data_IF_257753569931
#
_entry.id   IF_257753569931
#
_cell.length_a   1.000
_cell.length_b   1.000
_cell.length_c   1.000
_cell.angle_alpha   90.00
_cell.angle_beta   90.00
_cell.angle_gamma   90.00
#
_symmetry.space_group_name_H-M   'P 1'
#
loop_
_entity.id
_entity.type
_entity.pdbx_description
1 polymer ?
#
# COMPACT_ATOMS: atom_id res chain seq x y z
N UNK A 1 -32.29 -52.83 4.10
CA UNK A 1 -31.00 -52.37 4.57
C UNK A 1 -31.23 -51.48 3.66
N UNK A 2 -31.03 -50.19 4.05
CA UNK A 2 -30.52 -48.84 3.85
C UNK A 2 -29.18 -47.97 4.02
N UNK A 3 -29.34 -47.37 2.67
CA UNK A 3 -27.36 -47.05 2.85
C UNK A 3 -27.88 -45.79 1.97
N UNK A 4 -26.82 -44.72 2.77
CA UNK A 4 -26.49 -43.77 2.36
C UNK A 4 -25.59 -42.89 2.03
N UNK A 5 -24.99 -43.11 1.21
CA UNK A 5 -23.81 -42.31 0.58
C UNK A 5 -23.43 -41.49 -0.51
N UNK A 6 -22.62 -40.44 -0.20
CA UNK A 6 -22.01 -39.26 -0.73
C UNK A 6 -21.37 -39.87 -2.14
N UNK A 7 -21.33 -39.71 -2.71
CA UNK A 7 -20.76 -39.42 -4.35
C UNK A 7 -19.91 -39.80 -4.76
N UNK A 8 -19.08 -38.36 -4.66
CA UNK A 8 -18.11 -37.70 -4.64
C UNK A 8 -17.05 -38.60 -3.75
N UNK A 9 -17.10 -38.40 -3.24
CA UNK A 9 -16.20 -39.44 -2.36
C UNK A 9 -16.68 -41.17 -1.63
N UNK A 10 -17.89 -41.58 -1.92
CA UNK A 10 -17.66 -42.67 -1.79
C UNK A 10 -18.20 -43.34 -0.66
N UNK A 11 -18.63 -42.28 0.33
CA UNK A 11 -18.46 -41.98 2.02
C UNK A 11 -19.73 -42.28 2.35
N UNK A 12 -20.04 -43.29 3.59
CA UNK A 12 -20.90 -43.85 3.97
C UNK A 12 -21.81 -43.22 4.89
N UNK A 13 -22.71 -41.99 4.68
CA UNK A 13 -22.94 -41.45 5.53
C UNK A 13 -24.17 -41.48 6.67
N UNK A 14 -24.71 -42.71 6.42
CA UNK A 14 -25.84 -43.31 7.43
C UNK A 14 -25.90 -44.75 6.77
N UNK A 15 -25.79 -46.22 7.54
CA UNK A 15 -26.47 -47.20 7.85
C UNK A 15 -27.50 -47.92 8.84
N UNK A 16 -28.80 -48.49 7.59
CA UNK A 16 -29.63 -48.63 8.66
C UNK A 16 -30.02 -49.55 8.56
N UNK A 17 -30.35 -50.89 9.26
CA UNK A 17 -30.65 -51.88 9.06
C UNK A 17 -31.34 -52.92 10.23
N UNK A 18 -32.71 -53.35 10.23
CA UNK A 18 -33.33 -54.33 11.01
C UNK A 18 -33.89 -53.50 12.13
N UNK A 19 -33.92 -51.88 12.05
CA UNK A 19 -34.49 -51.54 13.35
C UNK A 19 -33.04 -50.60 13.74
N UNK A 20 -32.10 -51.03 13.59
CA UNK A 20 -30.60 -49.89 14.34
C UNK A 20 -29.98 -49.21 13.11
N UNK A 21 -29.23 -48.67 13.83
CA UNK A 21 -28.33 -47.88 13.29
C UNK A 21 -26.51 -48.54 13.26
N UNK A 22 -26.74 -48.71 12.22
CA UNK A 22 -24.91 -49.54 12.10
C UNK A 22 -23.88 -48.99 11.83
N UNK A 23 -23.89 -47.69 10.98
CA UNK A 23 -22.33 -47.02 10.91
C UNK A 23 -22.60 -46.30 10.41
N UNK A 24 -21.79 -45.14 10.57
CA UNK A 24 -21.29 -44.42 10.13
C UNK A 24 -20.09 -43.57 9.72
N UNK A 25 -19.69 -43.06 8.47
CA UNK A 25 -17.81 -42.52 8.49
C UNK A 25 -18.01 -41.55 9.67
N UNK A 26 -16.62 -41.18 10.24
CA UNK A 26 -16.17 -40.49 10.71
C UNK A 26 -16.36 -38.80 10.84
N UNK A 27 -16.43 -38.10 10.00
CA UNK A 27 -17.40 -36.92 9.61
C UNK A 27 -18.85 -36.83 9.33
N UNK A 28 -19.57 -37.74 9.44
CA UNK A 28 -19.98 -37.95 9.78
C UNK A 28 -21.14 -38.33 11.31
N UNK A 29 -20.12 -39.06 11.97
CA UNK A 29 -20.28 -39.48 13.19
C UNK A 29 -21.38 -38.45 14.39
N UNK A 30 -22.61 -38.82 14.58
CA UNK A 30 -23.10 -37.53 14.99
C UNK A 30 -23.55 -36.79 14.54
N UNK A 31 -23.69 -36.68 13.33
CA UNK A 31 -24.37 -35.60 12.52
C UNK A 31 -25.65 -35.96 11.85
N UNK A 32 -25.56 -37.32 11.66
CA UNK A 32 -26.55 -37.90 10.49
C UNK A 32 -27.68 -38.59 11.57
N UNK A 33 -28.88 -38.40 10.50
CA UNK A 33 -30.07 -39.82 11.61
C UNK A 33 -31.24 -39.60 10.27
N UNK A 34 -31.54 -41.34 9.73
CA UNK A 34 -32.52 -41.25 9.49
C UNK A 34 -33.85 -41.28 10.16
N UNK A 35 -34.75 -40.50 9.46
CA UNK A 35 -36.03 -40.20 10.07
C UNK A 35 -36.76 -40.90 9.72
N UNK A 36 -37.34 -41.45 11.26
CA UNK A 36 -38.33 -42.89 10.55
C UNK A 36 -39.68 -42.77 10.94
N UNK A 37 -40.37 -41.46 11.11
CA UNK A 37 -41.76 -41.51 10.96
C UNK A 37 -42.90 -41.88 9.75
N UNK A 38 -41.40 -41.36 8.80
CA UNK A 38 -42.00 -41.68 7.32
C UNK A 38 -41.84 -42.94 6.36
N UNK A 39 -40.95 -43.87 7.26
CA UNK A 39 -40.53 -45.33 6.92
C UNK A 39 -41.50 -46.58 6.64
N UNK A 40 -42.57 -46.15 7.36
CA UNK A 40 -43.69 -47.13 7.04
C UNK A 40 -44.50 -46.93 5.93
N UNK A 41 -44.56 -45.39 5.14
CA UNK A 41 -45.15 -45.04 3.95
C UNK A 41 -43.99 -44.54 2.61
N UNK A 42 -42.77 -45.42 3.19
CA UNK A 42 -41.90 -45.71 1.89
C UNK A 42 -41.06 -44.41 1.89
N UNK A 43 -41.16 -43.33 2.73
CA UNK A 43 -39.85 -42.18 2.86
C UNK A 43 -38.68 -42.54 3.31
N UNK A 44 -37.68 -41.68 3.12
CA UNK A 44 -36.48 -42.34 3.55
C UNK A 44 -35.44 -41.26 3.79
N UNK A 45 -35.58 -40.21 4.51
CA UNK A 45 -35.12 -39.16 4.44
C UNK A 45 -34.09 -38.79 5.72
N UNK A 46 -33.05 -38.36 5.20
CA UNK A 46 -31.43 -38.28 6.01
C UNK A 46 -31.45 -36.78 6.70
N UNK A 47 -31.79 -36.64 7.96
CA UNK A 47 -31.35 -35.39 8.64
C UNK A 47 -29.39 -35.43 8.62
N UNK A 48 -28.98 -34.14 8.15
CA UNK A 48 -27.31 -33.81 7.96
C UNK A 48 -27.52 -32.55 9.51
N UNK A 49 -26.53 -32.62 10.67
CA UNK A 49 -26.89 -31.56 11.29
C UNK A 49 -25.64 -30.98 11.54
N UNK A 50 -25.28 -29.55 11.46
CA UNK A 50 -24.17 -28.89 11.35
C UNK A 50 -24.04 -29.15 10.14
N UNK A 51 -24.59 -28.43 9.27
CA UNK A 51 -24.10 -28.68 7.63
C UNK A 51 -22.54 -27.64 7.29
N UNK A 52 -21.65 -28.42 6.95
CA UNK A 52 -21.01 -27.34 6.31
C UNK A 52 -21.07 -27.18 5.01
N UNK A 53 -19.57 -26.37 4.24
CA UNK A 53 -19.39 -26.19 2.91
C UNK A 53 -19.12 -27.32 1.74
N UNK A 54 -18.31 -28.61 2.88
CA UNK A 54 -18.18 -29.58 2.26
C UNK A 54 -19.05 -30.82 2.31
N UNK A 55 -20.34 -30.71 3.19
CA UNK A 55 -21.61 -31.91 2.36
C UNK A 55 -22.23 -31.27 1.42
N UNK A 56 -21.87 -30.51 0.33
CA UNK A 56 -22.60 -29.80 -1.00
C UNK A 56 -22.20 -31.18 -1.63
N UNK A 57 -22.95 -31.82 -2.46
CA UNK A 57 -23.10 -32.69 -3.33
C UNK A 57 -23.80 -33.75 -3.41
N UNK A 58 -24.19 -34.80 -4.24
CA UNK A 58 -24.63 -35.44 -4.54
C UNK A 58 -24.89 -36.69 -3.87
N UNK A 59 -25.87 -36.95 -3.27
CA UNK A 59 -25.77 -38.58 -2.36
C UNK A 59 -27.14 -39.46 -2.92
N UNK A 60 -26.30 -41.04 -3.04
CA UNK A 60 -27.76 -41.69 -3.04
C UNK A 60 -28.38 -42.40 -1.85
N UNK A 61 -28.98 -42.84 -1.87
CA UNK A 61 -30.01 -43.57 -1.07
C UNK A 61 -29.99 -44.77 -2.05
N UNK A 62 -29.61 -46.06 -1.25
CA UNK A 62 -29.66 -47.32 -1.85
C UNK A 62 -30.26 -48.03 -0.48
N UNK A 63 -31.63 -48.91 -1.48
CA UNK A 63 -32.18 -49.95 -0.09
C UNK A 63 -32.46 -51.27 -1.34
N UNK A 64 -31.85 -52.21 -0.04
CA UNK A 64 -31.95 -53.48 -0.19
C UNK A 64 -33.27 -54.17 0.41
N UNK A 65 -33.56 -55.17 -0.25
CA UNK A 65 -34.95 -56.38 0.66
C UNK A 65 -34.93 -57.18 0.01
N UNK A 66 -34.22 -58.00 0.51
CA UNK A 66 -33.59 -59.50 -0.15
C UNK A 66 -33.54 -59.62 -1.31
N UNK A 67 -33.84 -59.91 -2.88
CA UNK A 67 -32.84 -60.25 -4.13
C UNK A 67 -33.23 -58.62 -4.45
N UNK A 68 -34.64 -57.73 -4.07
CA UNK A 68 -34.76 -56.28 -4.31
C UNK A 68 -33.83 -55.06 -4.18
N UNK A 69 -33.33 -54.31 -5.28
CA UNK A 69 -32.83 -53.49 -5.34
C UNK A 69 -33.45 -51.80 -5.62
N UNK A 70 -33.17 -50.66 -5.06
CA UNK A 70 -33.40 -49.79 -5.25
C UNK A 70 -32.72 -48.49 -4.74
N UNK A 71 -32.19 -47.86 -6.38
CA UNK A 71 -31.56 -46.28 -5.46
C UNK A 71 -31.91 -44.98 -6.30
N UNK A 72 -31.71 -43.99 -4.94
CA UNK A 72 -32.25 -42.43 -5.60
C UNK A 72 -31.31 -41.76 -5.69
N UNK A 73 -30.98 -40.86 -6.45
CA UNK A 73 -30.07 -39.71 -6.25
C UNK A 73 -30.53 -38.56 -5.57
N UNK A 74 -30.25 -37.72 -4.82
CA UNK A 74 -30.67 -35.76 -4.28
C UNK A 74 -29.31 -34.92 -4.12
N UNK A 75 -29.39 -34.04 -4.44
CA UNK A 75 -28.28 -33.01 -4.53
C UNK A 75 -28.24 -32.30 -3.59
N UNK A 76 -27.40 -32.02 -2.53
CA UNK A 76 -27.79 -31.32 -1.60
C UNK A 76 -26.77 -29.88 -1.61
N UNK A 77 -27.04 -28.46 -1.86
CA UNK A 77 -26.48 -27.82 -1.87
C UNK A 77 -26.31 -26.68 -0.68
N UNK A 78 -25.25 -26.47 -0.36
CA UNK A 78 -25.13 -25.44 1.02
C UNK A 78 -24.51 -24.22 0.37
N UNK A 79 -25.31 -22.96 1.30
CA UNK A 79 -24.48 -21.76 0.92
C UNK A 79 -24.13 -21.26 2.24
N UNK A 80 -22.34 -20.98 1.88
CA UNK A 80 -21.82 -20.42 3.08
C UNK A 80 -21.79 -19.51 2.95
N UNK A 81 -22.24 -17.89 3.75
CA UNK A 81 -22.07 -16.59 3.31
C UNK A 81 -20.61 -16.29 3.80
N UNK A 82 -20.29 -16.75 5.35
CA UNK A 82 -19.09 -16.46 5.87
C UNK A 82 -17.56 -16.63 5.02
N UNK A 83 -17.80 -17.92 4.14
CA UNK A 83 -16.60 -18.29 3.53
C UNK A 83 -16.19 -16.90 2.50
N UNK A 84 -17.23 -16.45 1.96
CA UNK A 84 -17.26 -15.45 1.21
C UNK A 84 -17.06 -13.89 1.88
N UNK A 85 -17.44 -13.61 2.97
CA UNK A 85 -17.12 -12.60 3.16
C UNK A 85 -15.39 -12.46 4.23
N UNK A 86 -15.12 -13.56 4.34
CA UNK A 86 -13.80 -14.14 4.30
C UNK A 86 -12.80 -13.69 3.21
N UNK A 87 -12.76 -14.21 2.30
CA UNK A 87 -12.38 -14.26 0.89
C UNK A 87 -12.24 -11.90 0.67
N UNK A 88 -13.47 -11.90 1.45
CA UNK A 88 -13.52 -10.16 0.32
C UNK A 88 -12.66 -9.20 1.40
N UNK A 89 -13.04 -9.65 2.46
CA UNK A 89 -12.23 -8.24 3.37
C UNK A 89 -10.50 -8.48 3.53
N UNK A 90 -10.16 -10.27 3.30
CA UNK A 90 -8.69 -10.21 3.30
C UNK A 90 -7.98 -9.44 1.84
N UNK A 91 -8.43 -9.76 0.77
CA UNK A 91 -8.18 -9.18 -0.36
C UNK A 91 -7.77 -7.54 -0.44
N UNK A 92 -9.34 -6.61 0.25
CA UNK A 92 -9.65 -5.39 0.49
C UNK A 92 -8.31 -5.12 1.41
N UNK A 93 -7.88 -5.59 2.96
CA UNK A 93 -6.82 -5.61 3.51
C UNK A 93 -5.66 -5.48 2.65
N UNK A 94 -5.41 -6.32 1.77
CA UNK A 94 -4.04 -6.31 1.06
C UNK A 94 -4.28 -5.27 0.03
N UNK A 95 -4.96 -4.83 -0.72
CA UNK A 95 -4.46 -3.65 -1.64
C UNK A 95 -4.76 -2.46 -0.75
N UNK A 96 -5.60 -2.10 0.27
CA UNK A 96 -5.44 -1.00 1.44
C UNK A 96 -3.94 -0.91 1.47
N UNK A 97 -2.54 -2.00 2.12
CA UNK A 97 -1.81 -2.14 2.62
C UNK A 97 -0.92 -2.04 1.33
N UNK A 98 -0.97 -2.36 0.30
CA UNK A 98 -0.19 -2.25 -1.08
C UNK A 98 0.18 -0.55 -1.38
N UNK A 99 -1.34 -0.15 -1.33
CA UNK A 99 -1.58 1.17 -1.30
C UNK A 99 -0.88 2.37 -0.15
N UNK A 100 -0.71 2.10 1.13
CA UNK A 100 0.06 2.60 1.92
C UNK A 100 1.32 1.81 2.11
N UNK A 101 2.00 1.51 1.53
CA UNK A 101 3.32 0.99 1.34
C UNK A 101 3.53 1.85 0.25
N UNK A 102 3.17 2.16 -0.84
CA UNK A 102 3.39 2.70 -2.39
C UNK A 102 3.25 4.64 -1.86
N UNK A 103 2.27 5.13 -0.81
CA UNK A 103 2.11 5.38 -0.69
C UNK A 103 3.65 6.02 0.31
N UNK A 104 3.96 5.36 1.13
CA UNK A 104 4.91 6.06 2.05
C UNK A 104 6.36 5.86 1.09
N UNK A 105 6.68 5.07 0.56
CA UNK A 105 7.69 5.40 -0.38
C UNK A 105 7.69 6.37 -1.42
N UNK A 106 6.35 7.22 -1.70
CA UNK A 106 6.29 7.84 -3.11
C UNK A 106 6.71 9.39 -1.82
N UNK A 107 6.22 9.02 -0.47
CA UNK A 107 6.38 10.31 0.45
C UNK A 107 7.79 10.52 0.68
N UNK A 108 8.49 9.36 0.73
CA UNK A 108 10.18 9.09 1.23
C UNK A 108 11.08 9.79 0.34
N UNK A 109 10.55 9.53 -0.79
CA UNK A 109 11.35 10.05 -2.43
C UNK A 109 10.75 11.47 -2.14
N UNK A 110 9.78 11.79 -2.43
CA UNK A 110 9.60 13.39 -1.62
C UNK A 110 10.37 14.20 -1.37
N UNK A 111 10.09 13.40 0.16
CA UNK A 111 10.60 14.07 1.05
C UNK A 111 12.34 14.04 0.84
N UNK A 112 13.13 13.10 0.58
CA UNK A 112 14.49 13.33 0.08
C UNK A 112 14.87 14.34 -0.90
N UNK A 113 13.85 14.63 -1.92
CA UNK A 113 13.94 15.30 -2.81
C UNK A 113 13.60 17.08 -2.70
N UNK A 114 12.70 16.95 -1.80
CA UNK A 114 12.70 18.52 -0.68
C UNK A 114 13.41 18.65 -0.05
N UNK A 115 14.38 17.97 0.82
CA UNK A 115 15.53 17.77 1.44
C UNK A 115 16.87 18.59 0.24
N UNK A 116 17.13 17.78 -0.60
CA UNK A 116 18.10 18.26 -1.58
C UNK A 116 18.02 19.16 -1.79
N UNK A 117 16.76 19.75 -2.61
CA UNK A 117 16.65 21.07 -3.16
C UNK A 117 16.65 22.39 -2.16
N UNK A 118 16.08 22.23 -0.91
CA UNK A 118 16.69 22.93 0.23
C UNK A 118 18.00 23.48 0.49
N UNK A 119 18.88 22.08 0.42
CA UNK A 119 20.22 22.31 0.70
C UNK A 119 21.21 23.22 -0.30
N UNK A 120 20.40 23.21 -1.65
CA UNK A 120 21.39 23.78 -2.83
C UNK A 120 20.41 25.32 -3.01
N UNK A 121 19.19 24.99 -2.38
CA UNK A 121 18.89 26.75 -2.72
C UNK A 121 19.62 27.95 -0.94
N UNK A 122 19.86 27.16 -0.04
CA UNK A 122 20.62 27.38 1.06
C UNK A 122 22.18 27.83 1.07
N UNK A 123 22.56 27.31 0.09
CA UNK A 123 24.27 27.63 -0.17
C UNK A 123 23.96 28.40 -1.78
N UNK A 124 23.48 28.28 -2.17
CA UNK A 124 22.86 29.72 -3.00
C UNK A 124 22.48 30.87 -2.52
N UNK A 125 21.99 31.10 -1.66
CA UNK A 125 21.61 32.29 -0.54
C UNK A 125 22.82 32.80 0.02
N UNK A 126 23.32 31.42 0.26
CA UNK A 126 25.06 31.99 1.04
C UNK A 126 26.11 32.40 0.38
N UNK A 127 26.18 32.40 -0.60
CA UNK A 127 26.88 32.16 -1.79
C UNK A 127 26.55 33.91 -2.44
N UNK A 128 25.12 34.14 -2.80
CA UNK A 128 24.65 35.38 -2.68
C UNK A 128 25.27 36.51 -1.81
N UNK A 129 25.00 35.93 -0.18
CA UNK A 129 25.50 36.93 0.53
C UNK A 129 26.91 37.26 0.27
N UNK A 130 27.50 36.75 0.29
CA UNK A 130 29.27 36.75 0.47
C UNK A 130 29.30 37.56 -1.16
N UNK A 131 29.40 37.15 -2.11
CA UNK A 131 29.49 38.10 -3.20
C UNK A 131 28.80 39.48 -2.93
N UNK A 132 27.60 39.43 -2.57
CA UNK A 132 27.37 41.11 -2.26
C UNK A 132 27.91 41.59 -0.86
N UNK A 133 28.54 40.94 0.34
CA UNK A 133 29.47 41.75 0.96
C UNK A 133 30.90 42.41 0.48
N UNK A 134 31.38 41.18 -0.83
CA UNK A 134 32.19 41.36 -1.37
C UNK A 134 32.14 42.55 -2.56
N UNK A 135 31.39 42.86 -2.88
CA UNK A 135 31.10 43.81 -3.88
C UNK A 135 30.65 45.33 -3.05
N UNK A 136 30.36 45.53 -1.95
CA UNK A 136 30.46 46.44 -1.54
C UNK A 136 31.66 46.70 -0.90
N UNK A 137 32.34 45.90 -0.24
CA UNK A 137 33.90 46.01 -0.07
C UNK A 137 34.60 47.09 -1.41
N UNK A 138 34.66 46.17 -2.43
CA UNK A 138 35.03 46.82 -4.10
C UNK A 138 35.06 48.71 -4.22
N UNK A 139 33.34 48.33 -4.23
CA UNK A 139 32.83 49.67 -4.09
C UNK A 139 33.55 50.92 -3.11
N UNK A 140 33.38 50.35 -1.97
CA UNK A 140 34.18 51.25 -0.82
C UNK A 140 35.80 51.74 -0.86
N UNK A 141 36.61 50.29 -1.33
CA UNK A 141 37.85 50.74 -1.86
C UNK A 141 37.79 51.79 -3.36
N UNK A 142 37.33 51.43 -4.36
CA UNK A 142 37.27 52.51 -5.45
C UNK A 142 37.06 53.93 -5.10
N UNK A 143 35.49 53.73 -4.32
CA UNK A 143 35.61 55.24 -3.84
C UNK A 143 36.58 55.93 -2.73
N UNK A 144 37.10 55.79 -2.27
CA UNK A 144 38.79 56.07 -2.01
C UNK A 144 40.02 56.24 -2.78
N UNK A 145 40.11 55.60 -3.73
CA UNK A 145 41.17 55.37 -4.64
C UNK A 145 40.31 56.65 -5.71
N UNK A 146 39.15 56.82 -5.89
CA UNK A 146 38.48 58.49 -6.42
C UNK A 146 39.02 59.36 -5.82
N UNK A 147 38.67 59.25 -4.51
CA UNK A 147 38.97 60.49 -3.35
C UNK A 147 40.35 60.73 -3.25
N UNK A 148 41.44 59.95 -3.47
CA UNK A 148 43.01 59.97 -3.06
C UNK A 148 43.33 60.50 -4.85
N UNK A 149 42.87 60.23 -6.30
CA UNK A 149 42.66 60.54 -7.17
C UNK A 149 42.61 62.21 -7.20
N UNK A 150 41.21 62.46 -6.97
CA UNK A 150 41.14 64.11 -7.24
C UNK A 150 41.93 64.66 -6.14
N UNK A 151 42.38 64.64 -5.15
CA UNK A 151 43.14 64.91 -3.92
C UNK A 151 44.81 65.06 -5.04
N UNK A 152 45.02 64.54 -5.67
CA UNK A 152 46.77 64.34 -6.16
C UNK A 152 45.83 65.52 -7.51
N UNK A 153 45.53 65.20 -8.47
CA UNK A 153 44.61 66.00 -9.80
C UNK A 153 45.15 67.50 -8.80
N UNK A 154 43.91 67.69 -7.96
CA UNK A 154 43.96 68.99 -7.43
C UNK A 154 45.29 69.68 -6.72
N UNK A 155 46.12 69.06 -5.84
CA UNK A 155 47.42 69.17 -5.54
C UNK A 155 48.43 69.78 -6.93
N UNK A 156 48.59 69.05 -8.08
CA UNK A 156 49.29 69.27 -9.30
C UNK A 156 48.46 70.88 -9.75
N UNK A 157 47.29 70.67 -9.81
CA UNK A 157 46.81 71.95 -10.14
C UNK A 157 47.21 73.26 -9.72
N UNK A 158 47.28 72.61 -8.34
CA UNK A 158 48.03 73.96 -7.08
C UNK A 158 49.64 74.74 -7.56
N UNK A 159 50.44 73.02 -7.91
CA UNK A 159 51.95 73.14 -8.42
C UNK A 159 51.68 73.79 -9.67
N UNK A 160 50.93 74.04 -10.68
CA UNK A 160 51.08 74.04 -11.90
C UNK A 160 50.72 75.74 -11.90
N UNK A 161 50.07 76.31 -10.88
CA UNK A 161 49.63 77.33 -11.03
C UNK A 161 50.80 78.58 -10.27
N UNK A 162 51.33 77.51 -9.37
CA UNK A 162 52.39 78.22 -8.36
C UNK A 162 53.73 78.25 -9.89
N UNK A 163 54.17 77.60 -10.46
CA UNK A 163 55.02 77.25 -11.95
C UNK A 163 54.66 78.47 -12.76
N UNK A 164 53.50 78.58 -12.92
CA UNK A 164 52.84 79.50 -13.83
C UNK A 164 53.54 81.14 -13.34
N UNK A 165 52.67 81.56 -11.67
CA UNK A 165 53.51 82.54 -11.30
C UNK A 165 54.78 82.72 -10.97
N UNK A 166 55.29 82.08 -10.74
CA UNK A 166 57.07 82.32 -10.93
C UNK A 166 57.93 82.62 -12.21
N UNK A 167 56.82 82.03 -13.02
CA UNK A 167 57.34 82.05 -14.86
C UNK A 167 57.21 83.19 -14.95
N UNK A 168 55.97 83.97 -14.56
CA UNK A 168 55.94 85.44 -14.67
C UNK A 168 56.52 86.49 -13.95
N UNK A 169 57.10 85.97 -12.58
CA UNK A 169 58.16 86.92 -11.65
C UNK A 169 59.30 87.00 -12.64
N UNK A 170 60.15 85.96 -13.14
CA UNK A 170 61.10 85.78 -13.86
C UNK A 170 61.24 86.36 -15.42
N UNK A 171 59.94 86.74 -16.14
CA UNK A 171 59.80 87.51 -17.31
C UNK A 171 59.58 88.62 -17.34
N UNK A 172 59.28 89.00 -15.83
CA UNK A 172 59.21 91.03 -15.38
C UNK A 172 60.24 91.00 -14.77
N UNK A 173 60.98 89.84 -14.44
CA UNK A 173 62.67 90.83 -14.27
C UNK A 173 63.79 90.77 -15.17
N UNK A 174 63.84 90.64 -16.29
CA UNK A 174 64.61 90.71 -17.47
C UNK A 174 64.53 91.93 -18.00
#
# INVERSE_FOLDING_TARGET
DIRWIQQRSSRLVHHYRNGVDLGQMEEYKGRTELLRDGLSDGNLDLRITAVTSSDSGSYSCAVQDGDAYAEAVVNLEVSDPFSMIILYWTVALAVIITLLVGSFVVNVFLHRKKVAQSRELKRKDAELVEKAAALERKDAELAEQAAQSKQRDAMLDKHVLKLEEKTDEVEIGI
#
